data_IF_383443615868
#
_entry.id   IF_383443615868
#
_cell.length_a   1.000
_cell.length_b   1.000
_cell.length_c   1.000
_cell.angle_alpha   90.00
_cell.angle_beta   90.00
_cell.angle_gamma   90.00
#
_symmetry.space_group_name_H-M   'P 1'
#
loop_
_entity.id
_entity.type
_entity.pdbx_description
1 polymer ?
#
# COMPACT_ATOMS: atom_id res chain seq x y z
N UNK A 1 -18.37 -1.17 -1.95
CA UNK A 1 -18.49 -2.51 -2.64
C UNK A 1 -19.97 -2.67 -2.33
N UNK A 2 -20.44 -1.94 -3.25
CA UNK A 2 -22.25 -1.81 -2.80
C UNK A 2 -22.47 -3.10 -3.97
N UNK A 3 -22.85 -3.93 -3.65
CA UNK A 3 -23.00 -5.43 -4.05
C UNK A 3 -24.12 -5.67 -5.01
N UNK A 4 -23.30 -6.68 -6.03
CA UNK A 4 -24.49 -6.95 -6.55
C UNK A 4 -25.59 -7.75 -6.31
N UNK A 5 -25.87 -7.80 -5.04
CA UNK A 5 -27.15 -8.72 -4.52
C UNK A 5 -28.37 -8.41 -3.68
N UNK A 6 -28.39 -6.65 -4.06
CA UNK A 6 -29.62 -5.99 -3.96
C UNK A 6 -30.26 -5.82 -5.46
N UNK A 7 -31.88 -6.77 -5.42
CA UNK A 7 -32.34 -6.57 -6.74
C UNK A 7 -32.74 -5.70 -7.36
N UNK A 8 -33.28 -4.58 -5.98
CA UNK A 8 -33.60 -3.02 -6.30
C UNK A 8 -32.44 -2.45 -6.50
N UNK A 9 -31.50 -2.74 -6.98
CA UNK A 9 -30.07 -1.83 -7.36
C UNK A 9 -30.26 -1.71 -9.04
N UNK A 10 -31.21 -2.48 -9.79
CA UNK A 10 -31.04 -2.73 -11.25
C UNK A 10 -32.55 -1.81 -11.53
N UNK A 11 -33.27 -1.63 -10.45
CA UNK A 11 -34.14 -0.01 -10.89
C UNK A 11 -33.73 1.01 -10.69
N UNK A 12 -32.63 1.20 -10.53
CA UNK A 12 -32.08 2.51 -10.23
C UNK A 12 -31.46 3.09 -11.38
N UNK A 13 -31.45 3.48 -12.46
CA UNK A 13 -30.69 4.22 -13.44
C UNK A 13 -30.61 5.34 -12.39
N UNK A 14 -28.95 5.14 -11.79
CA UNK A 14 -28.64 6.18 -11.35
C UNK A 14 -27.82 6.63 -12.47
N UNK A 15 -28.12 7.92 -12.97
CA UNK A 15 -27.82 8.43 -14.40
C UNK A 15 -26.43 9.47 -14.25
N UNK A 16 -25.69 8.25 -15.27
CA UNK A 16 -24.27 8.68 -15.67
C UNK A 16 -23.30 8.16 -15.30
N UNK A 17 -21.96 8.16 -16.37
CA UNK A 17 -20.54 7.39 -16.10
C UNK A 17 -20.22 8.14 -14.45
N UNK A 18 -20.48 8.63 -13.85
CA UNK A 18 -20.08 9.42 -12.26
C UNK A 18 -20.33 8.94 -11.50
N UNK A 19 -20.63 7.07 -11.15
CA UNK A 19 -21.13 6.59 -9.81
C UNK A 19 -20.03 5.33 -9.83
N UNK A 20 -19.10 5.36 -10.76
CA UNK A 20 -18.03 4.29 -10.08
C UNK A 20 -17.31 4.98 -9.80
N UNK A 21 -17.19 4.58 -8.22
CA UNK A 21 -16.39 5.23 -7.17
C UNK A 21 -14.51 4.58 -7.52
N UNK A 22 -14.02 5.80 -7.97
CA UNK A 22 -12.73 5.61 -8.51
C UNK A 22 -12.06 5.42 -7.52
N UNK A 23 -11.15 4.24 -7.93
CA UNK A 23 -10.43 3.39 -6.71
C UNK A 23 -9.35 4.28 -6.65
N UNK A 24 -8.82 4.58 -5.33
CA UNK A 24 -7.39 4.62 -5.13
C UNK A 24 -6.46 3.18 -5.04
N UNK A 25 -5.42 3.93 -5.87
CA UNK A 25 -4.48 2.72 -5.78
C UNK A 25 -3.69 2.67 -4.45
N UNK A 26 -3.28 1.92 -3.54
CA UNK A 26 -2.62 2.04 -2.18
C UNK A 26 -0.93 1.26 -2.61
N UNK A 27 0.19 1.22 -2.63
CA UNK A 27 1.31 0.15 -2.68
C UNK A 27 1.42 -0.73 -1.44
N UNK A 28 2.61 -0.89 -1.40
CA UNK A 28 3.01 -1.55 -0.20
C UNK A 28 3.87 -0.89 0.66
N UNK A 29 3.90 -1.28 1.97
CA UNK A 29 4.93 0.01 2.81
C UNK A 29 4.88 1.05 2.93
N UNK A 30 3.41 1.50 2.61
CA UNK A 30 3.03 2.56 2.68
C UNK A 30 2.37 3.18 3.96
N UNK A 31 2.95 4.90 4.79
CA UNK A 31 2.59 5.25 5.93
C UNK A 31 0.95 6.48 5.49
N UNK A 32 0.53 5.82 6.15
CA UNK A 32 -1.06 7.10 6.00
C UNK A 32 -1.37 7.44 7.58
N UNK A 33 -0.90 8.99 7.77
CA UNK A 33 -0.83 9.31 8.92
C UNK A 33 -2.35 9.91 9.02
N UNK A 34 -2.38 10.32 10.49
CA UNK A 34 -4.10 10.13 11.08
C UNK A 34 -4.69 11.81 10.34
N UNK A 35 -5.80 11.37 9.90
CA UNK A 35 -6.82 12.10 9.37
C UNK A 35 -6.72 12.60 8.03
N UNK A 36 -5.61 11.77 7.00
CA UNK A 36 -5.34 11.76 5.84
C UNK A 36 -6.63 12.08 4.70
N UNK A 37 -6.68 12.70 4.05
CA UNK A 37 -8.13 12.65 3.09
C UNK A 37 -6.99 12.72 1.85
N UNK A 38 -7.67 11.15 0.91
CA UNK A 38 -6.89 10.94 -0.36
C UNK A 38 -7.92 11.32 -1.49
N UNK A 39 -8.01 11.72 -2.40
CA UNK A 39 -8.94 12.13 -3.52
C UNK A 39 -8.92 10.20 -3.97
N UNK A 40 -10.29 10.57 -4.84
CA UNK A 40 -10.63 9.68 -5.62
C UNK A 40 -9.73 9.34 -6.98
N UNK A 41 -9.16 8.60 -7.64
CA UNK A 41 -8.88 8.42 -8.69
C UNK A 41 -7.05 8.22 -8.99
N UNK A 42 -6.68 8.48 -7.45
CA UNK A 42 -5.17 8.90 -7.69
C UNK A 42 -4.10 7.21 -6.82
N UNK A 43 -2.88 7.23 -7.58
CA UNK A 43 -2.34 6.25 -7.08
C UNK A 43 -1.03 6.64 -5.95
N UNK A 44 -0.68 5.75 -4.97
CA UNK A 44 0.04 5.85 -3.78
C UNK A 44 1.31 5.08 -4.38
N UNK A 45 1.90 5.36 -4.49
CA UNK A 45 3.21 4.27 -4.33
C UNK A 45 3.44 3.59 -3.94
N UNK A 46 4.69 2.76 -3.95
CA UNK A 46 5.26 1.91 -2.53
C UNK A 46 6.37 2.39 -1.49
N UNK A 47 6.47 2.53 -0.84
CA UNK A 47 7.25 3.09 0.35
C UNK A 47 6.80 4.51 0.80
N UNK A 48 5.40 5.01 0.17
CA UNK A 48 5.36 6.33 0.59
C UNK A 48 4.76 6.84 1.56
N UNK A 49 5.15 7.89 1.99
CA UNK A 49 4.46 8.44 3.34
C UNK A 49 3.29 9.54 3.37
N UNK A 50 2.77 9.88 3.96
CA UNK A 50 1.37 10.78 4.09
C UNK A 50 1.45 11.42 4.83
N UNK A 51 1.54 12.33 5.12
CA UNK A 51 1.49 13.52 6.88
C UNK A 51 0.04 13.57 7.27
N UNK A 52 0.28 13.83 8.33
CA UNK A 52 -1.28 13.71 9.12
C UNK A 52 -2.11 15.03 8.72
N UNK A 53 -3.29 14.77 8.40
CA UNK A 53 -4.05 16.07 7.30
C UNK A 53 -3.66 16.53 6.74
N UNK A 54 -3.20 15.77 5.71
CA UNK A 54 -2.50 15.54 4.47
C UNK A 54 -3.45 15.56 3.32
N UNK A 55 -4.12 16.49 2.27
CA UNK A 55 -5.19 16.46 1.32
C UNK A 55 -4.54 15.73 0.40
N UNK A 56 -4.21 15.01 -0.13
CA UNK A 56 -3.80 13.97 -1.66
C UNK A 56 -4.41 14.34 -2.79
N UNK A 57 -4.40 15.51 -3.77
CA UNK A 57 -4.91 15.43 -4.51
C UNK A 57 -4.18 14.76 -6.02
N UNK A 58 -3.50 14.05 -6.29
CA UNK A 58 -2.26 13.44 -7.42
C UNK A 58 -1.73 12.28 -6.46
N UNK A 59 -1.29 12.09 -8.09
CA UNK A 59 -0.40 10.61 -7.39
C UNK A 59 0.79 10.53 -6.56
N UNK A 60 0.88 9.92 -6.32
CA UNK A 60 2.63 9.80 -5.33
C UNK A 60 3.52 9.09 -5.57
N UNK A 61 4.39 9.42 -5.81
CA UNK A 61 5.49 8.48 -6.13
C UNK A 61 6.18 7.63 -5.26
N UNK A 62 7.03 6.40 -5.64
CA UNK A 62 7.03 5.29 -4.54
C UNK A 62 8.43 6.34 -3.59
N UNK A 63 8.01 6.18 -1.98
CA UNK A 63 9.01 6.73 -1.35
C UNK A 63 9.07 7.99 -0.74
N UNK A 64 8.04 9.23 -1.76
CA UNK A 64 7.86 10.07 -1.38
C UNK A 64 7.14 10.23 -0.12
N UNK A 65 7.56 11.57 0.73
CA UNK A 65 7.01 12.09 1.75
C UNK A 65 5.93 13.43 1.33
N UNK A 66 4.55 13.13 1.36
CA UNK A 66 3.97 14.73 1.19
C UNK A 66 3.21 14.32 2.88
N UNK A 67 3.17 16.54 2.18
CA UNK A 67 2.38 16.55 3.86
C UNK A 67 2.00 18.14 3.00
N UNK A 68 0.79 18.22 3.88
CA UNK A 68 -0.42 19.81 3.54
C UNK A 68 -1.68 19.64 2.72
N UNK A 69 -2.43 20.26 2.39
CA UNK A 69 -3.33 20.66 2.24
C UNK A 69 -3.05 22.04 1.24
N UNK A 70 -3.15 21.18 -0.51
CA UNK A 70 -3.10 20.27 -0.76
C UNK A 70 -1.85 20.01 -0.88
N UNK A 71 -1.60 18.61 -1.16
CA UNK A 71 0.01 18.02 -0.26
C UNK A 71 0.71 17.90 -1.74
N UNK A 72 2.01 18.38 -1.13
CA UNK A 72 2.95 18.33 -1.97
C UNK A 72 4.41 17.57 -1.55
N UNK A 73 5.47 17.07 -2.26
CA UNK A 73 6.49 15.82 -2.13
C UNK A 73 7.23 17.15 -0.82
N UNK A 74 7.54 16.67 0.33
CA UNK A 74 8.22 17.12 1.01
C UNK A 74 9.70 17.05 0.77
N UNK A 75 9.96 15.60 0.82
CA UNK A 75 11.07 15.09 0.41
C UNK A 75 11.44 13.40 -0.17
N UNK A 76 12.02 12.75 -0.93
CA UNK A 76 12.21 11.37 -0.45
C UNK A 76 12.75 11.04 0.44
N UNK A 77 12.50 9.71 0.82
CA UNK A 77 12.45 8.83 2.37
C UNK A 77 13.70 8.20 2.51
N UNK A 78 14.56 7.85 0.86
CA UNK A 78 15.83 7.81 0.70
C UNK A 78 16.24 8.33 -0.10
N UNK A 79 17.93 7.80 -0.48
CA UNK A 79 18.32 8.44 -1.78
C UNK A 79 18.35 7.62 -2.80
N UNK A 80 18.09 7.98 -4.28
CA UNK A 80 17.48 7.39 -5.17
C UNK A 80 18.07 5.91 -5.68
N UNK A 81 18.93 5.49 -5.14
CA UNK A 81 19.87 4.45 -5.31
C UNK A 81 19.18 3.30 -4.35
N UNK A 82 18.81 3.87 -3.37
CA UNK A 82 18.41 3.00 -2.09
C UNK A 82 16.66 2.80 -2.41
N UNK A 83 16.58 3.79 -2.83
CA UNK A 83 14.53 3.21 -3.36
C UNK A 83 14.61 2.67 -4.78
N UNK A 84 15.68 2.40 -5.36
CA UNK A 84 15.68 1.36 -6.41
C UNK A 84 15.92 -0.19 -6.25
N UNK A 85 17.23 -0.38 -4.96
CA UNK A 85 17.33 -1.33 -4.41
C UNK A 85 16.11 -2.15 -3.89
N UNK A 86 14.97 -1.31 -2.94
CA UNK A 86 13.94 -1.18 -2.24
C UNK A 86 12.55 -1.78 -3.12
N UNK A 87 12.72 -1.45 -4.31
CA UNK A 87 11.86 -1.32 -5.49
C UNK A 87 11.85 -3.15 -5.90
N UNK A 88 13.14 -3.39 -6.33
CA UNK A 88 14.08 -4.11 -6.38
C UNK A 88 13.40 -5.81 -5.66
N UNK A 89 13.38 -5.65 -4.28
CA UNK A 89 13.49 -6.41 -3.60
C UNK A 89 12.47 -6.56 -3.27
N UNK A 90 11.32 -5.52 -2.89
CA UNK A 90 10.21 -6.28 -2.47
C UNK A 90 9.91 -6.94 -1.24
N UNK A 91 10.88 -6.30 -0.36
CA UNK A 91 10.47 -6.83 1.00
C UNK A 91 9.20 -8.02 1.42
N UNK A 92 7.90 -6.68 1.17
CA UNK A 92 6.88 -6.99 1.72
C UNK A 92 6.36 -8.65 1.07
N UNK A 93 7.11 -9.04 -0.21
CA UNK A 93 6.38 -10.35 -0.56
C UNK A 93 6.94 -11.72 0.03
N UNK A 94 7.59 -11.40 1.25
CA UNK A 94 8.53 -12.63 2.60
C UNK A 94 7.80 -12.15 3.38
N UNK A 95 7.83 -13.30 4.13
CA UNK A 95 7.34 -13.43 5.86
C UNK A 95 7.78 -12.77 6.64
N UNK A 96 6.93 -12.12 7.33
CA UNK A 96 7.64 -11.05 8.78
C UNK A 96 8.57 -11.96 9.96
N UNK A 97 8.17 -12.65 10.06
CA UNK A 97 8.78 -13.83 10.77
C UNK A 97 10.45 -14.33 10.00
N UNK A 98 10.56 -14.16 9.27
CA UNK A 98 11.75 -14.47 8.44
C UNK A 98 12.71 -13.51 8.13
N UNK A 99 12.37 -12.60 8.62
CA UNK A 99 12.79 -11.10 8.23
C UNK A 99 12.96 -10.52 9.99
N UNK A 100 12.87 -11.18 11.09
CA UNK A 100 12.25 -10.50 12.17
C UNK A 100 14.15 -10.18 12.92
N UNK A 101 15.01 -11.10 12.14
CA UNK A 101 16.70 -10.77 12.67
C UNK A 101 17.05 -9.53 11.52
N UNK A 102 16.51 -8.68 10.63
CA UNK A 102 17.09 -7.77 10.01
C UNK A 102 16.81 -6.75 10.50
N UNK A 103 17.71 -5.59 11.02
CA UNK A 103 17.36 -4.49 11.14
C UNK A 103 17.01 -3.65 10.94
N UNK A 104 15.57 -3.03 11.34
CA UNK A 104 14.49 -2.04 10.83
C UNK A 104 14.79 -0.70 10.95
N UNK A 105 16.13 -0.47 11.91
CA UNK A 105 16.51 0.50 12.00
C UNK A 105 17.72 1.72 10.78
N UNK A 106 18.16 0.32 10.16
CA UNK A 106 18.99 0.60 9.16
C UNK A 106 18.55 0.67 7.78
N UNK A 107 18.53 1.64 6.96
CA UNK A 107 17.81 0.97 6.20
C UNK A 107 18.94 0.16 4.70
N UNK A 108 19.74 0.41 4.69
CA UNK A 108 21.22 -0.16 3.73
C UNK A 108 21.19 -1.53 4.76
N UNK A 109 21.34 -1.34 5.82
CA UNK A 109 21.92 -3.16 6.44
C UNK A 109 20.70 -3.97 6.41
N UNK A 110 19.47 -3.25 6.51
CA UNK A 110 18.18 -3.83 6.18
C UNK A 110 17.74 -4.86 4.75
N UNK A 111 18.35 -4.13 3.61
CA UNK A 111 18.18 -4.32 2.72
C UNK A 111 19.58 -5.67 2.19
N UNK A 112 20.35 -5.42 3.24
CA UNK A 112 21.89 -6.12 2.43
C UNK A 112 21.31 -7.62 3.58
N UNK A 113 20.52 -7.86 4.44
CA UNK A 113 20.15 -8.93 5.44
C UNK A 113 19.07 -9.84 4.46
N UNK A 114 18.20 -8.95 3.65
CA UNK A 114 16.73 -9.44 3.13
C UNK A 114 17.77 -9.41 1.82
N UNK A 115 18.85 -9.49 1.39
CA UNK A 115 19.18 -9.77 -0.22
C UNK A 115 19.90 -11.31 0.52
N UNK A 116 20.69 -10.77 1.38
CA UNK A 116 21.17 -12.49 1.61
C UNK A 116 20.05 -13.50 1.79
N UNK A 117 19.31 -13.30 2.70
CA UNK A 117 18.10 -14.44 3.02
C UNK A 117 17.77 -15.10 1.25
N UNK A 118 17.00 -13.88 0.82
CA UNK A 118 17.01 -14.34 -0.92
C UNK A 118 17.70 -15.41 -1.43
N UNK A 119 19.12 -14.53 -1.73
CA UNK A 119 20.08 -15.67 -2.23
C UNK A 119 20.57 -16.78 -1.58
N UNK A 120 20.31 -17.00 -0.15
CA UNK A 120 20.15 -18.01 0.51
C UNK A 120 18.90 -19.04 0.53
N UNK A 121 18.15 -18.27 -0.49
CA UNK A 121 16.36 -19.82 -0.52
C UNK A 121 15.45 -18.93 -0.08
N UNK A 122 15.35 -17.90 0.19
CA UNK A 122 14.36 -17.20 1.61
C UNK A 122 13.24 -17.11 0.59
N UNK A 123 11.73 -17.83 0.13
CA UNK A 123 10.75 -18.06 -0.57
C UNK A 123 9.84 -16.84 -0.31
N UNK A 124 9.27 -16.24 -1.48
CA UNK A 124 8.13 -15.82 -1.17
C UNK A 124 6.81 -16.08 -0.34
N UNK A 125 6.69 -15.57 0.24
CA UNK A 125 5.13 -15.92 1.24
C UNK A 125 4.15 -15.90 0.20
N UNK A 126 3.51 -16.84 0.20
CA UNK A 126 1.75 -17.30 -0.47
C UNK A 126 1.02 -17.91 0.36
N UNK A 127 0.36 -16.58 1.80
CA UNK A 127 -0.66 -16.69 2.44
C UNK A 127 -2.09 -17.34 1.70
N UNK A 128 -2.37 -18.65 1.83
CA UNK A 128 -3.58 -19.22 1.53
C UNK A 128 -4.75 -18.45 1.81
N UNK A 129 -5.64 -18.04 1.08
CA UNK A 129 -6.82 -17.21 1.08
C UNK A 129 -8.22 -17.93 1.85
N UNK A 130 -8.43 -17.41 2.52
CA UNK A 130 -9.83 -17.81 3.70
C UNK A 130 -10.80 -17.05 3.52
N UNK A 131 -11.80 -17.93 2.77
CA UNK A 131 -13.03 -17.31 2.80
C UNK A 131 -13.63 -16.47 3.85
N UNK A 132 -14.18 -15.10 4.24
CA UNK A 132 -14.63 -14.52 5.42
C UNK A 132 -15.61 -15.67 6.11
N UNK A 133 -16.62 -15.94 4.80
CA UNK A 133 -17.60 -17.14 5.24
C UNK A 133 -17.04 -17.75 6.05
N UNK A 134 -16.37 -18.57 6.08
CA UNK A 134 -15.44 -19.61 6.68
C UNK A 134 -15.03 -19.04 8.09
N UNK A 135 -15.15 -18.02 8.13
CA UNK A 135 -15.02 -17.89 10.09
C UNK A 135 -15.90 -17.52 10.37
N UNK A 136 -16.96 -17.24 9.63
CA UNK A 136 -18.66 -16.91 10.50
C UNK A 136 -19.00 -18.31 11.25
N UNK A 137 -19.28 -17.96 12.79
CA UNK A 137 -19.69 -19.65 13.22
C UNK A 137 -21.01 -20.11 12.24
N UNK A 138 -21.40 -20.83 12.08
CA UNK A 138 -22.65 -21.17 11.42
C UNK A 138 -23.65 -21.74 13.11
N UNK A 139 -24.43 -20.98 13.31
CA UNK A 139 -25.38 -20.56 14.49
C UNK A 139 -26.31 -21.75 14.07
#
# INVERSE_FOLDING_TARGET
>A
MFDRLDPRAEDYEICGPYLWPKRVRIGNDVYIGHGAFLMPDITIGDGAVIGAMAVVTKDVPPYAIVAGSPARIVKMRFPDALIERYLKVQWWRYAFWDLRQCSITDPERFLDAVEEKIAGGMEEYRPDWIPIQSLVPTG
#
